data_IF_572043153035
#
_entry.id   IF_572043153035
#
_cell.length_a   1.000
_cell.length_b   1.000
_cell.length_c   1.000
_cell.angle_alpha   90.00
_cell.angle_beta   90.00
_cell.angle_gamma   90.00
#
_symmetry.space_group_name_H-M   'P 1'
#
loop_
_entity.id
_entity.type
_entity.pdbx_description
1 polymer ?
#
# COMPACT_ATOMS: atom_id res chain seq x y z
N UNK A 1 3.85 16.41 5.18
CA UNK A 1 3.54 15.11 5.57
C UNK A 1 2.83 15.14 6.74
N UNK A 2 1.70 14.42 6.94
CA UNK A 2 0.55 14.62 8.14
C UNK A 2 -0.15 13.27 7.93
N UNK A 3 0.69 12.37 9.14
CA UNK A 3 0.15 11.35 9.51
C UNK A 3 -0.01 11.29 11.33
N UNK A 4 -1.47 10.96 11.67
CA UNK A 4 -1.67 10.60 12.82
C UNK A 4 -1.78 9.19 13.09
N UNK A 5 -1.76 9.07 14.87
CA UNK A 5 -2.08 7.61 15.41
C UNK A 5 -3.53 7.80 15.30
N UNK A 6 -4.26 6.36 14.56
CA UNK A 6 -5.75 6.33 14.62
C UNK A 6 -5.75 5.71 15.48
N UNK A 7 -7.41 6.49 15.80
CA UNK A 7 -7.83 6.28 17.51
C UNK A 7 -8.06 4.87 17.75
N UNK A 8 -9.19 4.69 18.71
CA UNK A 8 -9.30 3.30 19.30
C UNK A 8 -10.89 3.05 18.56
N UNK A 9 -11.79 4.02 18.35
CA UNK A 9 -12.95 4.24 17.57
C UNK A 9 -12.52 3.52 16.00
N UNK A 10 -11.92 4.23 15.23
CA UNK A 10 -11.53 3.95 14.03
C UNK A 10 -11.03 3.34 13.56
N UNK A 11 -9.91 2.32 14.57
CA UNK A 11 -9.66 0.70 14.70
C UNK A 11 -10.27 -0.07 14.68
N UNK A 12 -11.81 0.08 15.84
CA UNK A 12 -12.48 -0.50 15.94
C UNK A 12 -13.45 -1.17 14.60
N UNK A 13 -13.78 0.16 13.71
CA UNK A 13 -14.19 0.34 12.50
C UNK A 13 -13.12 -0.62 11.63
N UNK A 14 -12.28 -0.09 11.72
CA UNK A 14 -11.49 -1.08 10.60
C UNK A 14 -11.52 -2.31 10.39
N UNK A 15 -11.31 -3.08 12.13
CA UNK A 15 -11.65 -3.93 12.79
C UNK A 15 -13.10 -4.69 12.25
N UNK A 16 -14.14 -3.65 12.28
CA UNK A 16 -15.48 -4.49 11.81
C UNK A 16 -15.20 -4.68 10.31
N UNK A 17 -14.92 -4.07 9.33
CA UNK A 17 -15.09 -3.90 8.35
C UNK A 17 -13.61 -4.97 7.69
N UNK A 18 -12.50 -5.23 8.22
CA UNK A 18 -11.75 -6.08 7.56
C UNK A 18 -11.29 -7.20 8.49
N UNK A 19 -11.60 -7.21 9.03
CA UNK A 19 -11.66 -8.77 10.66
C UNK A 19 -10.33 -8.78 11.19
N UNK A 20 -8.80 -8.43 10.00
CA UNK A 20 -7.83 -8.61 10.66
C UNK A 20 -6.95 -7.47 9.55
N UNK A 21 -5.64 -7.13 10.58
CA UNK A 21 -5.31 -5.75 10.18
C UNK A 21 -4.10 -6.34 9.13
N UNK A 22 -3.13 -7.95 9.51
CA UNK A 22 -1.77 -8.43 9.17
C UNK A 22 -2.08 -8.96 7.79
N UNK A 23 -3.01 -8.32 6.68
CA UNK A 23 -3.54 -8.43 5.86
C UNK A 23 -2.48 -9.30 4.81
N UNK A 24 -1.53 -8.40 4.84
CA UNK A 24 -0.16 -9.26 4.07
C UNK A 24 0.36 -10.72 4.70
N UNK A 25 -0.40 -10.97 5.69
CA UNK A 25 0.38 -12.25 6.26
C UNK A 25 -0.67 -13.35 5.98
N UNK A 26 -1.84 -13.10 4.80
CA UNK A 26 -2.82 -14.06 4.50
C UNK A 26 -2.28 -15.02 3.24
N UNK A 27 -2.34 -16.42 3.87
CA UNK A 27 -2.08 -17.31 2.68
C UNK A 27 -3.20 -17.58 1.74
N UNK A 28 -4.35 -17.26 2.41
CA UNK A 28 -5.65 -17.44 1.04
C UNK A 28 -6.69 -16.29 1.56
N UNK A 29 -6.11 -15.16 1.04
CA UNK A 29 -7.14 -13.92 1.05
C UNK A 29 -8.65 -14.03 0.56
N UNK A 30 -8.84 -14.87 -0.42
CA UNK A 30 -9.98 -15.23 -0.54
C UNK A 30 -11.08 -15.93 0.37
N UNK A 31 -10.32 -16.29 1.51
CA UNK A 31 -11.27 -16.89 2.79
C UNK A 31 -12.16 -15.78 3.23
N UNK A 32 -11.22 -14.05 3.57
CA UNK A 32 -12.14 -13.45 4.03
C UNK A 32 -12.53 -12.20 2.98
N UNK A 33 -11.96 -12.17 1.65
CA UNK A 33 -12.29 -11.16 0.59
C UNK A 33 -13.44 -12.02 -0.40
N UNK A 34 -14.14 -10.95 -0.96
CA UNK A 34 -15.16 -11.58 -2.18
C UNK A 34 -14.13 -11.42 -3.39
N UNK A 35 -13.55 -9.89 -3.28
CA UNK A 35 -13.08 -9.97 -4.64
C UNK A 35 -11.42 -9.85 -4.02
N UNK A 36 -10.81 -10.21 -4.73
CA UNK A 36 -9.19 -10.23 -5.19
C UNK A 36 -8.53 -10.09 -6.28
N UNK A 37 -7.39 -9.32 -6.42
CA UNK A 37 -6.48 -9.16 -7.13
C UNK A 37 -5.12 -8.64 -6.92
N UNK A 38 -4.34 -8.34 -8.36
CA UNK A 38 -3.15 -7.55 -7.89
C UNK A 38 -2.78 -6.18 -9.05
N UNK A 39 -2.91 -5.23 -8.05
CA UNK A 39 -2.39 -4.27 -8.97
C UNK A 39 -1.01 -4.59 -9.53
N UNK A 40 -0.77 -4.24 -10.70
CA UNK A 40 0.55 -4.74 -11.67
C UNK A 40 1.01 -3.73 -12.76
N UNK A 41 1.86 -3.55 -13.26
CA UNK A 41 2.42 -2.84 -14.45
C UNK A 41 1.87 -4.15 -15.92
N UNK A 42 1.91 -5.19 -15.29
CA UNK A 42 1.61 -6.33 -16.80
C UNK A 42 0.42 -6.33 -16.36
N UNK A 43 -0.81 -6.83 -17.77
CA UNK A 43 -2.10 -7.62 -17.64
C UNK A 43 -2.14 -9.01 -17.26
N UNK A 44 -0.86 -9.50 -17.13
CA UNK A 44 -0.23 -10.63 -17.31
C UNK A 44 0.94 -11.31 -16.29
N UNK A 45 0.88 -12.69 -15.59
CA UNK A 45 2.02 -13.46 -15.14
C UNK A 45 3.12 -13.52 -16.64
N UNK A 46 4.41 -12.55 -16.07
CA UNK A 46 5.79 -12.76 -17.09
C UNK A 46 6.21 -13.95 -17.09
N UNK A 47 6.45 -14.67 -18.29
CA UNK A 47 7.62 -15.46 -18.14
C UNK A 47 8.73 -15.32 -17.15
N UNK A 48 9.89 -16.26 -17.14
CA UNK A 48 11.18 -15.97 -16.43
C UNK A 48 11.94 -15.12 -17.60
N UNK A 49 12.14 -15.52 -18.62
CA UNK A 49 12.81 -14.43 -19.45
C UNK A 49 12.18 -13.25 -19.58
N UNK A 50 11.01 -12.76 -19.73
CA UNK A 50 10.19 -11.61 -19.82
C UNK A 50 10.35 -11.21 -18.62
N UNK A 51 10.71 -11.78 -17.21
CA UNK A 51 10.68 -10.91 -15.89
C UNK A 51 12.33 -10.60 -15.88
N UNK A 52 13.43 -11.40 -16.06
CA UNK A 52 14.61 -10.88 -16.54
C UNK A 52 14.70 -9.84 -17.23
N UNK A 53 14.12 -10.09 -18.84
CA UNK A 53 14.60 -8.71 -19.49
C UNK A 53 13.53 -7.47 -18.93
N UNK A 54 12.71 -7.11 -18.55
CA UNK A 54 11.34 -6.23 -18.71
C UNK A 54 11.45 -5.92 -16.93
N UNK A 55 12.30 -6.60 -15.16
CA UNK A 55 12.08 -6.01 -14.15
C UNK A 55 13.42 -5.69 -13.86
N UNK A 56 14.41 -4.87 -14.55
CA UNK A 56 15.69 -4.83 -14.13
C UNK A 56 15.54 -3.12 -13.26
N UNK A 57 17.02 -3.04 -12.53
CA UNK A 57 16.62 -1.68 -11.52
C UNK A 57 16.38 -0.75 -12.01
N UNK A 58 15.44 -0.44 -13.39
CA UNK A 58 14.87 0.91 -13.36
C UNK A 58 13.33 0.71 -13.17
N UNK A 59 13.06 -0.34 -13.41
CA UNK A 59 11.62 -0.64 -13.33
C UNK A 59 10.68 -0.04 -12.29
N UNK A 60 10.59 0.14 -11.16
CA UNK A 60 10.25 0.94 -10.24
C UNK A 60 10.79 2.28 -10.62
N UNK A 61 11.67 2.89 -10.98
CA UNK A 61 11.37 3.91 -11.24
C UNK A 61 10.79 4.56 -12.48
N UNK A 62 10.73 3.46 -13.32
CA UNK A 62 9.77 3.94 -14.48
C UNK A 62 8.49 4.02 -14.64
N UNK A 63 7.86 2.92 -13.72
CA UNK A 63 6.53 2.70 -13.51
C UNK A 63 5.85 3.39 -12.08
N UNK A 64 6.89 4.42 -11.06
CA UNK A 64 6.07 4.43 -9.83
C UNK A 64 5.58 5.57 -9.48
N UNK A 65 5.33 6.67 -11.05
CA UNK A 65 4.50 7.66 -10.76
C UNK A 65 3.48 7.07 -10.64
N UNK A 66 3.00 5.96 -11.62
CA UNK A 66 1.44 5.06 -11.85
C UNK A 66 0.56 4.61 -10.75
N UNK A 67 1.72 4.39 -9.58
CA UNK A 67 1.35 3.67 -8.67
C UNK A 67 0.98 4.93 -7.75
N UNK A 68 1.84 6.19 -7.51
CA UNK A 68 1.90 7.49 -6.80
C UNK A 68 0.48 8.29 -7.28
N UNK A 69 -0.14 7.88 -8.56
CA UNK A 69 -1.09 8.90 -8.89
C UNK A 69 -1.92 7.95 -9.04
N UNK A 70 -2.12 6.19 -9.00
CA UNK A 70 -3.36 5.66 -8.80
C UNK A 70 -3.35 6.10 -7.22
N UNK A 71 -2.33 5.96 -6.47
CA UNK A 71 -3.12 6.07 -4.92
C UNK A 71 -3.46 7.45 -4.48
N UNK A 72 -3.32 9.05 -4.88
CA UNK A 72 -3.28 10.06 -5.19
C UNK A 72 -5.08 10.28 -5.36
N UNK A 73 -5.21 9.14 -6.53
CA UNK A 73 -6.53 9.42 -6.92
C UNK A 73 -7.67 9.01 -5.99
N UNK A 74 -7.27 8.08 -5.81
CA UNK A 74 -8.18 6.91 -4.72
C UNK A 74 -8.29 7.66 -3.40
N UNK A 75 -7.27 8.63 -2.75
CA UNK A 75 -7.03 9.29 -1.70
C UNK A 75 -7.98 10.10 -1.91
N UNK A 76 -8.44 10.74 -3.09
CA UNK A 76 -9.03 12.14 -3.29
C UNK A 76 -10.62 11.79 -3.58
N UNK A 77 -11.28 10.54 -3.54
CA UNK A 77 -12.56 10.21 -3.73
C UNK A 77 -12.93 9.14 -2.07
N UNK A 78 -11.39 9.10 -1.30
CA UNK A 78 -11.99 8.47 -0.21
C UNK A 78 -12.37 9.34 0.82
N UNK A 79 -13.38 9.49 1.34
CA UNK A 79 -14.53 10.44 2.49
C UNK A 79 -14.41 10.02 4.18
N UNK A 80 -13.97 8.61 3.88
CA UNK A 80 -13.80 8.32 5.67
C UNK A 80 -12.52 8.58 6.41
N UNK A 81 -11.76 8.97 5.14
CA UNK A 81 -9.26 8.55 5.33
C UNK A 81 -9.41 7.52 4.97
N UNK A 82 -7.96 7.56 4.71
CA UNK A 82 -6.89 6.53 4.31
C UNK A 82 -6.34 6.30 5.44
N UNK A 83 -6.09 4.64 5.98
CA UNK A 83 -5.57 4.30 6.90
C UNK A 83 -4.40 3.60 6.59
N UNK A 84 -3.62 3.19 7.12
CA UNK A 84 -2.49 2.44 6.92
C UNK A 84 -1.65 1.45 7.97
N UNK A 85 -1.33 0.62 8.21
CA UNK A 85 -0.54 -0.28 8.79
C UNK A 85 0.83 -0.39 8.54
N UNK A 86 1.61 -0.06 9.39
CA UNK A 86 3.10 -0.50 9.34
C UNK A 86 2.89 -1.29 9.95
N UNK A 87 3.78 -2.44 9.66
CA UNK A 87 3.90 -3.60 10.51
C UNK A 87 5.64 -4.00 11.19
N UNK A 88 5.47 -3.41 12.23
CA UNK A 88 6.69 -3.05 13.26
C UNK A 88 7.49 -4.24 13.27
N UNK A 89 7.53 -5.53 13.28
CA UNK A 89 8.19 -6.67 13.43
C UNK A 89 8.80 -6.98 12.63
N UNK A 90 10.03 -7.23 13.02
CA UNK A 90 11.28 -8.00 12.08
C UNK A 90 11.97 -7.20 11.21
N UNK A 91 12.00 -5.73 11.83
CA UNK A 91 12.92 -4.94 11.34
C UNK A 91 14.21 -5.01 12.53
N UNK A 92 15.05 -5.14 12.04
CA UNK A 92 16.16 -5.44 12.53
C UNK A 92 16.90 -3.74 12.89
N UNK A 93 17.54 -2.85 13.69
CA UNK A 93 18.86 -2.47 14.03
C UNK A 93 19.13 -1.44 12.66
N UNK A 94 19.94 -2.59 12.05
CA UNK A 94 21.14 -2.56 11.04
C UNK A 94 19.62 -2.06 9.68
N UNK A 95 19.01 -3.22 9.49
CA UNK A 95 17.73 -2.68 8.28
C UNK A 95 17.36 -1.55 8.37
N UNK A 96 16.59 -1.28 9.88
CA UNK A 96 16.52 0.30 10.12
C UNK A 96 17.17 1.29 10.03
N UNK A 97 18.70 1.43 9.95
CA UNK A 97 19.42 2.29 9.28
C UNK A 97 19.37 2.67 8.61
N UNK A 98 19.67 1.47 8.08
CA UNK A 98 19.77 1.53 6.13
C UNK A 98 18.64 2.30 5.43
N UNK A 99 17.30 1.45 6.12
CA UNK A 99 16.04 2.56 5.28
C UNK A 99 16.36 3.95 5.60
N UNK A 100 16.94 4.39 6.52
CA UNK A 100 17.08 5.84 7.48
C UNK A 100 17.84 6.66 6.36
N UNK A 101 18.93 5.87 5.58
CA UNK A 101 20.24 6.66 5.36
C UNK A 101 19.71 6.54 3.72
N UNK A 102 18.85 6.11 3.12
CA UNK A 102 18.19 5.91 2.09
C UNK A 102 17.28 7.80 1.87
N UNK A 103 16.57 7.86 2.84
CA UNK A 103 15.80 9.04 3.30
C UNK A 103 16.13 10.28 3.05
N UNK A 104 15.60 11.92 2.48
CA UNK A 104 15.83 12.89 2.88
C UNK A 104 14.98 13.58 4.73
N UNK A 105 15.97 14.34 4.90
CA UNK A 105 15.62 14.63 6.29
C UNK A 105 14.22 14.79 6.64
N UNK A 106 13.53 15.38 5.99
CA UNK A 106 12.23 15.38 6.40
C UNK A 106 11.57 14.09 6.21
N UNK A 107 11.61 13.12 4.99
CA UNK A 107 11.24 11.52 5.29
C UNK A 107 11.56 10.58 6.40
N UNK A 108 13.19 10.79 6.90
CA UNK A 108 13.70 10.69 8.13
C UNK A 108 12.68 10.72 9.53
N UNK A 109 12.28 11.61 9.59
CA UNK A 109 12.12 12.18 10.63
C UNK A 109 10.34 11.84 10.73
N UNK A 110 9.71 11.73 9.73
CA UNK A 110 8.42 10.80 9.63
C UNK A 110 8.37 9.05 9.62
N UNK A 111 9.64 8.69 9.21
CA UNK A 111 9.67 7.13 8.94
C UNK A 111 10.21 6.75 10.33
N UNK A 112 11.36 7.65 11.49
CA UNK A 112 10.96 7.33 13.04
C UNK A 112 9.50 7.48 13.60
N UNK A 113 8.78 8.40 13.15
CA UNK A 113 7.32 8.69 14.26
C UNK A 113 6.44 7.27 14.23
N UNK A 114 6.82 6.41 12.57
CA UNK A 114 6.06 5.32 12.27
C UNK A 114 6.29 4.66 13.25
N UNK A 115 7.91 4.36 13.92
CA UNK A 115 8.05 3.71 14.50
C UNK A 115 8.09 3.99 15.98
N UNK A 116 7.28 5.05 16.53
CA UNK A 116 7.72 5.56 18.04
C UNK A 116 6.83 5.34 18.87
N UNK A 117 5.76 4.42 18.25
CA UNK A 117 4.20 4.05 19.06
C UNK A 117 3.94 2.56 18.92
N UNK A 118 3.53 1.44 19.54
CA UNK A 118 2.96 0.34 19.20
C UNK A 118 1.96 -0.07 18.25
N UNK A 119 1.21 0.76 18.48
CA UNK A 119 -0.26 0.71 17.39
C UNK A 119 -0.17 0.21 16.00
N UNK A 120 0.70 0.36 15.49
CA UNK A 120 0.60 0.73 14.22
C UNK A 120 0.18 1.14 13.34
N UNK A 121 -0.86 1.42 13.44
CA UNK A 121 -1.81 2.13 12.82
C UNK A 121 -2.20 3.45 12.65
N UNK A 122 -1.89 3.90 11.63
CA UNK A 122 -1.85 5.79 11.50
C UNK A 122 -3.02 6.21 10.65
N UNK A 123 -3.68 6.98 10.28
CA UNK A 123 -4.27 8.15 9.65
C UNK A 123 -3.52 8.72 8.66
N UNK A 124 -3.89 9.10 7.31
CA UNK A 124 -3.37 9.81 6.49
C UNK A 124 -4.04 10.94 6.65
N UNK A 125 -3.68 12.63 6.79
CA UNK A 125 -3.84 13.28 6.83
C UNK A 125 -3.62 14.62 5.29
N UNK A 126 -2.59 14.16 4.91
CA UNK A 126 -2.79 14.67 3.44
C UNK A 126 -1.83 13.94 2.30
N UNK A 127 -1.99 14.46 1.05
CA UNK A 127 -1.67 13.70 -0.17
C UNK A 127 0.03 13.35 -0.02
N UNK A 128 0.68 14.35 0.31
CA UNK A 128 2.41 14.18 0.64
C UNK A 128 2.60 12.94 1.40
N UNK A 129 2.55 12.71 2.46
CA UNK A 129 2.25 11.36 3.54
C UNK A 129 1.70 10.48 2.23
N UNK A 130 0.68 10.41 2.34
CA UNK A 130 0.24 9.38 1.06
C UNK A 130 1.55 9.08 0.04
N UNK A 131 1.82 9.53 -0.70
CA UNK A 131 2.64 9.67 -1.47
C UNK A 131 4.27 9.12 -1.35
N UNK A 132 4.20 9.35 0.28
CA UNK A 132 5.88 8.86 0.86
C UNK A 132 5.77 7.80 0.94
N UNK A 133 4.92 6.77 1.86
CA UNK A 133 4.22 5.84 2.15
C UNK A 133 4.49 4.85 0.85
N UNK A 134 3.80 5.17 -0.07
CA UNK A 134 3.36 4.98 -1.61
C UNK A 134 4.50 4.46 -2.34
N UNK A 135 5.94 5.26 -2.01
CA UNK A 135 6.96 5.50 -2.50
C UNK A 135 7.90 4.65 -1.89
N UNK A 136 7.58 4.42 -0.52
CA UNK A 136 8.24 2.97 0.32
C UNK A 136 8.33 2.11 -0.32
N UNK A 137 6.65 1.80 -0.21
CA UNK A 137 6.63 0.54 -0.92
C UNK A 137 7.58 0.24 -2.59
N UNK A 138 6.68 1.14 -3.53
CA UNK A 138 7.40 1.07 -5.00
C UNK A 138 9.03 0.77 -5.26
N UNK A 139 9.63 1.34 -3.83
CA UNK A 139 10.98 1.49 -4.01
C UNK A 139 11.28 0.14 -3.32
N UNK A 140 10.52 -0.60 -2.51
CA UNK A 140 10.74 -1.76 -1.71
C UNK A 140 11.28 -1.81 -0.71
N UNK A 141 12.10 -0.23 -0.11
CA UNK A 141 12.46 0.83 1.19
C UNK A 141 11.43 0.03 2.54
N UNK A 142 10.09 -0.02 2.01
CA UNK A 142 9.03 -0.81 3.14
C UNK A 142 7.67 -0.85 2.53
N UNK A 143 6.66 -1.96 2.93
CA UNK A 143 5.87 -2.36 2.51
C UNK A 143 4.68 -1.62 3.15
N UNK A 144 3.64 -1.14 3.09
CA UNK A 144 3.02 -0.97 3.93
C UNK A 144 1.17 -1.20 3.20
N UNK A 145 0.27 -1.43 4.13
CA UNK A 145 -1.18 -1.88 3.61
C UNK A 145 -1.85 -0.36 4.19
N UNK A 146 -2.23 -0.35 2.47
CA UNK A 146 -3.48 0.68 2.97
C UNK A 146 -4.85 0.17 3.03
N UNK A 147 -5.70 0.84 3.60
CA UNK A 147 -6.86 0.80 3.81
C UNK A 147 -7.71 1.64 3.62
N UNK A 148 -8.91 1.47 2.55
CA UNK A 148 -9.44 2.14 2.18
C UNK A 148 -11.05 2.30 2.53
N UNK A 149 -11.71 3.06 3.80
CA UNK A 149 -13.05 2.03 4.34
C UNK A 149 -13.89 2.36 3.61
N UNK A 150 -14.39 3.40 2.92
CA UNK A 150 -15.73 4.26 1.83
C UNK A 150 -15.80 2.40 1.00
N UNK A 151 -14.39 2.32 0.17
CA UNK A 151 -13.94 1.01 -0.70
C UNK A 151 -14.96 -0.45 -0.33
N UNK A 152 -14.40 -0.47 1.10
CA UNK A 152 -13.85 -1.38 1.72
C UNK A 152 -12.99 -2.51 1.00
N UNK A 153 -11.81 -1.98 0.49
CA UNK A 153 -10.64 -2.18 -0.25
C UNK A 153 -9.31 -1.97 0.74
N UNK A 154 -8.67 -3.05 0.51
CA UNK A 154 -7.49 -2.94 1.32
C UNK A 154 -6.07 -3.12 -0.35
N UNK A 155 -5.36 -2.24 -0.03
CA UNK A 155 -4.26 -2.15 -1.24
C UNK A 155 -2.54 -2.54 -0.22
N UNK A 156 -1.98 -3.77 -0.60
CA UNK A 156 -0.79 -3.99 0.02
C UNK A 156 0.48 -3.64 -0.79
N UNK A 157 1.35 -2.98 -0.18
CA UNK A 157 2.88 -2.94 -0.81
C UNK A 157 3.43 -4.21 -0.73
N UNK A 158 3.90 -4.32 -1.92
CA UNK A 158 4.44 -5.70 -2.64
C UNK A 158 5.93 -5.69 -3.38
N UNK A 159 6.72 -6.50 -3.54
CA UNK A 159 7.92 -6.61 -4.52
C UNK A 159 7.06 -6.19 -5.77
N UNK A 160 8.36 -6.44 -6.88
CA UNK A 160 8.01 -6.08 -8.24
C UNK A 160 6.73 -5.09 -8.71
N UNK A 161 6.53 -4.71 -8.10
CA UNK A 161 5.63 -3.61 -7.85
C UNK A 161 3.82 -4.26 -8.38
N UNK A 162 3.95 -5.79 -7.35
CA UNK A 162 2.78 -6.56 -7.76
C UNK A 162 1.73 -5.98 -6.12
N UNK A 163 0.90 -5.56 -6.29
CA UNK A 163 0.10 -4.75 -5.42
C UNK A 163 -1.03 -5.59 -4.81
N UNK A 164 -1.01 -6.46 -4.12
CA UNK A 164 -2.42 -7.35 -3.55
C UNK A 164 -3.51 -6.22 -3.70
N UNK A 165 -4.95 -6.71 -3.61
CA UNK A 165 -5.93 -5.92 -3.99
C UNK A 165 -6.80 -6.42 -3.31
N UNK A 166 -7.20 -6.31 -1.92
CA UNK A 166 -8.67 -7.39 -1.31
C UNK A 166 -9.48 -6.43 -1.28
N UNK A 167 -10.82 -6.72 -1.11
CA UNK A 167 -12.00 -6.06 -1.25
C UNK A 167 -13.53 -7.04 -0.64
N UNK A 168 -14.19 -6.33 -0.16
CA UNK A 168 -15.23 -7.21 0.13
C UNK A 168 -16.85 -6.52 -0.66
N UNK A 169 -16.21 -5.47 -0.99
CA UNK A 169 -17.41 -4.81 -2.16
C UNK A 169 -16.95 -4.61 -3.73
N UNK A 170 -17.96 -5.35 -4.15
CA UNK A 170 -17.57 -5.41 -5.97
C UNK A 170 -17.60 -3.85 -6.68
N UNK A 171 -17.99 -2.98 -6.32
CA UNK A 171 -18.53 -1.49 -6.25
C UNK A 171 -17.54 -0.88 -5.85
N UNK A 172 -16.36 -1.24 -4.38
CA UNK A 172 -15.16 -0.26 -4.66
C UNK A 172 -14.16 -1.22 -4.89
N UNK A 173 -14.36 -2.70 -5.23
CA UNK A 173 -13.10 -3.37 -6.22
C UNK A 173 -13.40 -2.56 -7.83
N UNK A 174 -14.38 -2.57 -8.34
CA UNK A 174 -14.39 -1.62 -9.71
C UNK A 174 -14.14 -0.65 -10.01
N UNK A 175 -14.34 0.22 -8.57
CA UNK A 175 -14.22 1.64 -8.64
C UNK A 175 -12.65 1.84 -8.41
N UNK A 176 -11.70 0.89 -7.42
CA UNK A 176 -10.53 0.93 -7.54
C UNK A 176 -9.79 0.16 -9.24
N UNK A 177 -10.25 -0.55 -9.57
CA UNK A 177 -10.12 -1.00 -11.28
C UNK A 177 -10.05 0.06 -12.12
N UNK A 178 -11.00 1.11 -11.88
CA UNK A 178 -11.19 1.72 -12.93
C UNK A 178 -10.08 2.96 -13.09
N UNK A 179 -10.15 3.67 -11.55
CA UNK A 179 -8.60 4.19 -11.47
C UNK A 179 -7.17 3.94 -11.66
N UNK A 180 -7.31 2.52 -11.31
CA UNK A 180 -5.83 1.86 -11.76
C UNK A 180 -5.80 1.59 -13.61
N UNK A 181 -6.06 1.72 -13.88
CA UNK A 181 -6.62 1.35 -15.35
C UNK A 181 -6.52 2.65 -16.00
N UNK A 182 -6.91 3.75 -15.60
CA UNK A 182 -6.82 5.29 -15.78
C UNK A 182 -5.43 5.27 -15.49
N UNK A 183 -4.62 5.32 -15.24
CA UNK A 183 -3.17 5.24 -14.64
C UNK A 183 -2.29 4.24 -15.48
N UNK A 184 -2.71 3.71 -16.48
CA UNK A 184 -2.12 3.09 -17.37
C UNK A 184 -1.55 1.53 -16.56
N UNK A 185 -2.25 0.96 -15.01
CA UNK A 185 -1.83 0.04 -14.58
C UNK A 185 -2.74 -1.20 -14.92
N UNK A 186 -2.66 -2.16 -14.07
CA UNK A 186 -3.50 -3.41 -14.62
C UNK A 186 -4.25 -4.22 -13.51
N UNK A 187 -5.43 -4.57 -13.01
CA UNK A 187 -5.82 -5.82 -12.19
C UNK A 187 -5.67 -7.10 -12.48
N UNK A 188 -4.47 -8.24 -12.22
CA UNK A 188 -4.56 -9.24 -12.33
C UNK A 188 -5.44 -10.30 -11.63
N UNK A 189 -6.03 -11.22 -11.87
CA UNK A 189 -7.14 -11.78 -11.34
C UNK A 189 -6.27 -13.42 -11.38
#
# INVERSE_FOLDING_TARGET
MKLTLATNEEINLLHSKYKRFNTHLLENPSELYNYTGIMDVFNRVLTEEEAFELLGEKHNLKYGANFSDTFTQLFHIEESGVYVLIYKKGLSKEAFKYKLSCLNRSETNIFRKLFSHSKGIYKIGDVEALVFLTKLSVTELYFVDFFFPSLDTVIIGNYDLSFPIYSNSIIGFNKCKEIIEENGLFIRQ
#
